data_IF_683344136804
#
_entry.id   IF_683344136804
#
_cell.length_a   1.000
_cell.length_b   1.000
_cell.length_c   1.000
_cell.angle_alpha   90.00
_cell.angle_beta   90.00
_cell.angle_gamma   90.00
#
_symmetry.space_group_name_H-M   'P 1'
#
loop_
_entity.id
_entity.type
_entity.pdbx_description
1 polymer ?
#
# COMPACT_ATOMS: atom_id res chain seq x y z
N UNK A 1 15.97 5.03 2.75
CA UNK A 1 14.74 5.47 2.55
C UNK A 1 13.41 4.48 2.76
N UNK A 2 13.00 4.44 3.57
CA UNK A 2 12.01 3.21 3.67
C UNK A 2 10.72 4.14 4.25
N UNK A 3 9.27 3.90 3.40
CA UNK A 3 8.34 4.53 3.63
C UNK A 3 7.52 4.60 4.64
N UNK A 4 7.61 5.72 5.22
CA UNK A 4 7.47 6.26 6.61
C UNK A 4 6.49 7.28 6.65
N UNK A 5 5.16 7.92 7.61
CA UNK A 5 5.40 9.08 7.43
C UNK A 5 4.32 9.61 6.08
N UNK A 6 3.61 8.89 5.45
CA UNK A 6 2.77 8.82 4.32
C UNK A 6 2.02 9.87 4.74
N UNK A 7 1.17 9.97 5.94
CA UNK A 7 0.07 10.86 6.53
C UNK A 7 0.51 12.21 6.05
N UNK A 8 1.66 12.50 5.91
CA UNK A 8 2.39 14.27 5.36
C UNK A 8 2.30 14.46 4.66
N UNK A 9 2.54 13.55 3.19
CA UNK A 9 2.02 13.68 1.82
C UNK A 9 0.24 13.70 1.13
N UNK A 10 -0.50 14.35 1.72
CA UNK A 10 -1.25 14.57 1.50
C UNK A 10 -1.63 15.07 0.12
N UNK A 11 -1.08 16.22 -0.02
CA UNK A 11 -0.99 17.04 -0.63
C UNK A 11 -0.02 16.15 -2.65
N UNK A 12 0.87 15.18 -2.24
CA UNK A 12 0.82 14.70 -2.66
C UNK A 12 0.42 13.62 -3.66
N UNK A 13 -0.40 13.03 -2.22
CA UNK A 13 -1.01 11.76 -2.64
C UNK A 13 -2.17 11.86 -3.82
N UNK A 14 -2.69 13.39 -3.31
CA UNK A 14 -4.09 14.17 -4.31
C UNK A 14 -3.66 14.21 -5.69
N UNK A 15 -2.50 14.48 -6.06
CA UNK A 15 -2.25 14.78 -6.99
C UNK A 15 -1.68 13.76 -8.12
N UNK A 16 -1.21 12.49 -7.47
CA UNK A 16 -1.10 11.25 -8.32
C UNK A 16 -2.14 10.82 -9.70
N UNK A 17 -1.10 10.62 -10.61
CA UNK A 17 -2.51 10.82 -11.87
C UNK A 17 -2.65 9.81 -12.50
N UNK A 18 -1.94 8.31 -12.12
CA UNK A 18 -2.28 7.26 -11.96
C UNK A 18 -2.77 6.23 -10.94
N UNK A 19 -3.69 5.24 -11.24
CA UNK A 19 -3.68 4.22 -10.32
C UNK A 19 -2.58 3.72 -9.45
N UNK A 20 -2.89 3.95 -7.75
CA UNK A 20 -2.25 4.03 -7.05
C UNK A 20 -2.40 2.35 -6.30
N UNK A 21 -1.58 1.56 -5.64
CA UNK A 21 -2.02 0.65 -4.92
C UNK A 21 -1.11 1.06 -3.40
N UNK A 22 -1.58 0.49 -2.54
CA UNK A 22 -1.20 0.90 -1.46
C UNK A 22 -1.03 -0.62 -0.04
N UNK A 23 -0.18 -0.89 0.55
CA UNK A 23 0.05 -1.91 1.43
C UNK A 23 0.16 -1.80 2.48
N UNK A 24 -0.36 -1.88 3.87
CA UNK A 24 0.31 -1.29 5.22
C UNK A 24 0.18 -2.67 5.84
N UNK A 25 0.88 -2.90 7.03
CA UNK A 25 0.49 -3.85 8.29
C UNK A 25 -0.18 -3.12 9.46
N UNK A 26 -1.21 -3.91 10.20
CA UNK A 26 -2.12 -3.35 10.75
C UNK A 26 -1.47 -2.29 12.17
N UNK A 27 0.08 -3.55 12.72
CA UNK A 27 0.32 -3.63 13.85
C UNK A 27 1.37 -2.84 12.92
N UNK A 28 1.71 -2.00 12.47
CA UNK A 28 2.86 -0.89 12.19
C UNK A 28 3.30 0.08 12.95
N UNK A 29 4.08 -0.26 13.92
CA UNK A 29 4.32 0.83 15.50
C UNK A 29 5.19 2.02 14.63
N UNK A 30 5.30 2.05 13.58
CA UNK A 30 6.09 3.81 12.43
C UNK A 30 4.35 4.22 12.00
N UNK A 31 3.59 3.22 11.57
CA UNK A 31 2.51 4.32 10.75
C UNK A 31 1.02 3.41 11.75
N UNK A 32 0.86 4.38 12.81
CA UNK A 32 -0.38 4.09 13.57
C UNK A 32 -1.89 4.20 12.75
N UNK A 33 -2.39 3.29 13.22
CA UNK A 33 -3.76 2.99 12.61
C UNK A 33 -4.43 3.80 12.06
N UNK A 34 -4.49 5.59 12.70
CA UNK A 34 -5.37 6.57 12.44
C UNK A 34 -4.40 7.50 11.34
N UNK A 35 -2.88 7.28 10.82
CA UNK A 35 -2.34 7.96 10.30
C UNK A 35 -2.85 6.65 8.68
N UNK A 36 -2.70 5.12 8.64
CA UNK A 36 -2.92 4.91 8.00
C UNK A 36 -4.46 4.51 7.06
N UNK A 37 -5.63 5.25 8.21
CA UNK A 37 -6.80 5.39 8.07
C UNK A 37 -6.66 6.70 7.08
N UNK A 38 -5.97 8.35 7.67
CA UNK A 38 -6.31 9.36 6.92
C UNK A 38 -5.72 9.09 5.69
N UNK A 39 -4.41 8.31 5.21
CA UNK A 39 -3.77 7.81 3.70
C UNK A 39 -4.84 7.13 3.08
N UNK A 40 -5.41 6.23 3.50
CA UNK A 40 -6.91 5.29 3.19
C UNK A 40 -8.05 6.30 2.50
N UNK A 41 -8.39 7.10 3.49
CA UNK A 41 -9.68 8.45 3.08
C UNK A 41 -8.81 9.42 2.19
N UNK A 42 -7.50 9.59 1.96
CA UNK A 42 -7.19 10.76 0.98
C UNK A 42 -7.16 9.37 -0.21
N UNK A 43 -6.90 8.71 -0.39
CA UNK A 43 -6.55 8.02 -1.66
C UNK A 43 -8.25 7.34 -1.77
N UNK A 44 -9.02 6.85 -1.54
CA UNK A 44 -10.45 6.94 -1.84
C UNK A 44 -11.27 8.18 -2.23
N UNK A 45 -10.53 9.24 -1.48
CA UNK A 45 -11.39 10.59 -2.46
C UNK A 45 -10.81 11.32 -3.30
N UNK A 46 -9.64 10.50 -4.28
CA UNK A 46 -9.17 10.69 -5.62
C UNK A 46 -10.30 9.83 -6.15
N UNK A 47 -11.18 9.08 -5.92
CA UNK A 47 -12.13 8.56 -6.89
C UNK A 47 -11.67 7.87 -7.80
N UNK A 48 -10.71 7.90 -8.09
CA UNK A 48 -9.77 7.04 -9.53
C UNK A 48 -10.09 5.54 -9.45
N UNK A 49 -10.54 5.52 -10.80
CA UNK A 49 -10.48 3.88 -11.29
C UNK A 49 -9.25 3.28 -10.84
N UNK A 50 -9.05 2.19 -10.09
CA UNK A 50 -7.81 0.82 -9.88
C UNK A 50 -7.15 1.61 -9.10
N UNK A 51 -7.13 2.21 -8.45
CA UNK A 51 -6.88 2.70 -6.73
C UNK A 51 -7.34 1.76 -6.02
N UNK A 52 -6.27 0.98 -5.47
CA UNK A 52 -6.56 -0.50 -4.00
C UNK A 52 -5.66 0.19 -3.09
N UNK A 53 -6.13 -0.37 -2.03
CA UNK A 53 -5.76 -0.24 -0.50
C UNK A 53 -6.27 -1.52 0.27
N UNK A 54 -4.58 -2.09 1.06
CA UNK A 54 -4.73 -3.45 1.73
C UNK A 54 -4.16 -2.99 3.16
N UNK A 55 -4.34 -3.78 4.16
CA UNK A 55 -4.00 -3.83 5.36
C UNK A 55 -3.81 -5.52 5.56
N UNK A 56 -2.90 -5.41 6.24
CA UNK A 56 -2.54 -7.03 6.42
C UNK A 56 -3.10 -7.66 8.29
N UNK A 57 -3.53 -8.04 8.72
CA UNK A 57 -3.72 -8.60 10.37
C UNK A 57 -2.38 -9.04 10.98
N UNK A 58 -1.99 -8.08 11.89
CA UNK A 58 -0.86 -8.78 12.70
C UNK A 58 0.63 -8.27 11.98
N UNK A 59 0.79 -7.77 10.75
CA UNK A 59 1.74 -7.73 10.51
C UNK A 59 1.91 -6.22 10.62
N UNK A 60 3.66 -6.18 10.52
CA UNK A 60 3.94 -4.83 11.40
C UNK A 60 4.95 -4.33 10.23
N UNK A 61 6.02 -3.07 10.70
CA UNK A 61 6.70 -2.57 9.56
C UNK A 61 7.83 -3.80 8.92
N UNK A 62 7.65 -3.11 7.68
CA UNK A 62 8.49 -4.38 6.43
C UNK A 62 7.83 -5.86 6.65
N UNK A 63 6.79 -5.82 7.09
CA UNK A 63 6.26 -7.40 6.90
C UNK A 63 6.33 -7.98 5.53
N UNK A 64 6.90 -7.53 4.53
CA UNK A 64 7.14 -7.81 2.86
C UNK A 64 8.63 -8.58 2.95
N UNK A 65 9.38 -8.13 4.27
CA UNK A 65 10.87 -8.14 3.36
C UNK A 65 10.94 -9.72 4.34
N UNK A 66 11.45 -10.58 3.68
CA UNK A 66 11.68 -12.06 4.05
C UNK A 66 13.06 -12.05 4.68
N UNK A 67 14.07 -10.92 4.80
CA UNK A 67 15.63 -11.19 5.51
C UNK A 67 15.09 -10.37 6.71
N UNK A 68 14.27 -9.96 7.26
CA UNK A 68 13.59 -9.25 8.00
C UNK A 68 13.01 -10.54 8.98
N UNK A 69 13.97 -10.98 9.41
CA UNK A 69 13.05 -12.51 10.44
C UNK A 69 12.36 -12.17 11.85
N UNK A 70 12.74 -10.77 12.15
CA UNK A 70 11.45 -10.29 13.57
C UNK A 70 10.53 -9.69 12.85
N UNK A 71 10.26 -9.50 11.93
CA UNK A 71 8.80 -8.67 11.58
C UNK A 71 8.74 -9.43 10.34
N UNK A 72 8.88 -10.28 9.42
CA UNK A 72 8.22 -11.06 8.49
C UNK A 72 6.73 -11.85 8.48
N UNK A 73 6.02 -11.73 7.95
CA UNK A 73 4.84 -12.06 7.92
C UNK A 73 4.41 -12.72 6.54
N UNK A 74 4.85 -13.85 6.62
CA UNK A 74 4.61 -14.82 5.45
C UNK A 74 3.46 -14.67 4.50
N UNK A 75 1.93 -15.09 6.04
CA UNK A 75 0.62 -14.45 4.58
C UNK A 75 0.26 -13.35 4.40
N UNK A 76 1.14 -12.40 4.54
CA UNK A 76 0.59 -11.19 4.17
C UNK A 76 1.43 -10.63 2.95
N UNK A 77 2.83 -11.37 3.26
CA UNK A 77 3.90 -11.62 2.31
C UNK A 77 3.19 -12.25 1.09
N UNK A 78 2.36 -12.92 0.65
CA UNK A 78 1.98 -13.81 -0.19
C UNK A 78 0.75 -13.34 -0.49
N UNK A 79 -0.31 -12.49 0.34
CA UNK A 79 -1.59 -12.22 -0.61
C UNK A 79 -0.97 -10.48 -0.70
N UNK A 80 0.27 -9.85 -0.64
CA UNK A 80 0.32 -8.43 -0.90
C UNK A 80 0.80 -9.13 -2.27
N UNK A 81 1.77 -9.63 -2.52
CA UNK A 81 2.66 -9.98 -3.68
C UNK A 81 1.91 -10.40 -4.74
N UNK A 82 1.03 -11.09 -4.52
CA UNK A 82 -0.27 -11.56 -5.35
C UNK A 82 -1.50 -10.57 -5.96
N UNK A 83 -1.35 -9.55 -4.99
CA UNK A 83 -2.14 -8.18 -5.34
C UNK A 83 -1.72 -7.37 -5.90
N UNK A 84 -0.09 -7.18 -5.81
CA UNK A 84 0.89 -6.09 -6.52
C UNK A 84 1.10 -6.89 -8.30
N UNK A 85 0.46 -8.21 -8.48
CA UNK A 85 0.71 -8.81 -9.75
C UNK A 85 -0.45 -8.75 -10.51
N UNK A 86 -1.42 -9.10 -9.68
CA UNK A 86 -3.04 -8.58 -10.51
C UNK A 86 -3.14 -6.99 -10.65
N UNK A 87 -2.91 -6.26 -9.91
CA UNK A 87 -3.02 -4.91 -9.98
C UNK A 87 -2.03 -4.41 -11.33
N UNK A 88 -0.91 -4.98 -11.11
CA UNK A 88 -0.03 -4.54 -12.74
C UNK A 88 -0.84 -4.67 -13.87
N UNK A 89 -0.69 -6.19 -13.55
CA UNK A 89 -1.72 -7.14 -14.67
C UNK A 89 -2.72 -5.95 -15.22
N UNK A 90 -3.92 -5.92 -14.75
CA UNK A 90 -5.01 -4.74 -14.87
C UNK A 90 -4.54 -3.21 -15.19
N UNK A 91 -3.65 -3.17 -14.93
CA UNK A 91 -3.20 -1.17 -15.48
C UNK A 91 -2.20 -1.32 -16.45
N UNK A 92 -1.66 -2.40 -16.50
CA UNK A 92 -0.24 -2.05 -17.40
C UNK A 92 -0.65 -2.90 -18.96
N UNK A 93 -1.46 -3.50 -18.80
CA UNK A 93 -2.16 -3.67 -20.07
C UNK A 93 -2.72 -2.80 -21.29
N UNK A 94 -1.96 -2.73 -22.13
CA UNK A 94 -0.77 -2.11 -23.81
C UNK A 94 -2.11 -0.22 -23.69
N UNK A 95 -1.36 0.55 -23.70
CA UNK A 95 -1.74 1.80 -24.81
C UNK A 95 -1.78 1.22 -26.26
N UNK A 96 -2.66 1.39 -27.13
CA UNK A 96 -2.37 0.92 -28.59
C UNK A 96 -1.36 2.00 -28.91
N UNK A 97 -0.86 1.79 -29.76
CA UNK A 97 0.64 2.67 -30.64
C UNK A 97 -0.57 2.66 -31.37
#
# INVERSE_FOLDING_TARGET
>A
MYGVKVEKLKNEIEKITCPAQLHYGDNDNHDPIDAIGAVRGWLVGRARHGDEFYTYPEAEHAFYNRFRTDRFNEPAHQLAGAGVLRFLDANLASTPA
#
